data_IF_228568704184
#
_entry.id   IF_228568704184
#
_cell.length_a   1.000
_cell.length_b   1.000
_cell.length_c   1.000
_cell.angle_alpha   90.00
_cell.angle_beta   90.00
_cell.angle_gamma   90.00
#
_symmetry.space_group_name_H-M   'P 1'
#
loop_
_entity.id
_entity.type
_entity.pdbx_description
1 polymer ?
#
# COMPACT_ATOMS: atom_id res chain seq x y z
N UNK A 1 60.31 16.55 -37.02
CA UNK A 1 59.77 16.15 -35.26
C UNK A 1 58.86 17.46 -35.07
N UNK A 2 57.88 17.36 -35.05
CA UNK A 2 56.71 16.84 -34.61
C UNK A 2 55.49 17.31 -33.97
N UNK A 3 54.87 17.00 -35.12
CA UNK A 3 53.12 17.60 -34.28
C UNK A 3 52.56 16.88 -33.68
N UNK A 4 52.75 16.61 -32.24
CA UNK A 4 52.04 15.63 -31.39
C UNK A 4 51.57 15.52 -30.25
N UNK A 5 51.53 17.06 -29.83
CA UNK A 5 51.30 17.45 -28.58
C UNK A 5 49.43 17.64 -28.77
N UNK A 6 48.71 17.93 -29.32
CA UNK A 6 47.03 18.87 -29.17
C UNK A 6 46.17 17.02 -29.24
N UNK A 7 46.21 15.67 -29.97
CA UNK A 7 45.57 15.01 -29.53
C UNK A 7 45.58 14.14 -27.82
N UNK A 8 46.36 14.23 -27.86
CA UNK A 8 46.82 13.59 -25.98
C UNK A 8 45.91 14.80 -25.18
N UNK A 9 45.61 16.21 -25.36
CA UNK A 9 44.93 16.88 -24.37
C UNK A 9 43.42 16.86 -25.07
N UNK A 10 42.97 16.29 -26.28
CA UNK A 10 41.66 15.92 -26.47
C UNK A 10 41.30 14.69 -25.90
N UNK A 11 42.19 13.60 -25.23
CA UNK A 11 42.17 12.31 -24.83
C UNK A 11 41.42 12.25 -23.50
N UNK A 12 42.02 13.49 -22.95
CA UNK A 12 41.67 14.10 -20.92
C UNK A 12 40.48 14.76 -21.19
N UNK A 13 40.05 14.92 -22.18
CA UNK A 13 38.38 15.84 -21.77
C UNK A 13 37.86 14.73 -22.49
N UNK A 14 37.36 14.03 -23.00
CA UNK A 14 36.59 12.92 -23.49
C UNK A 14 36.91 11.34 -22.14
N UNK A 15 37.74 11.15 -21.36
CA UNK A 15 38.08 10.43 -20.56
C UNK A 15 36.85 9.66 -19.76
N UNK A 16 36.01 9.53 -19.78
CA UNK A 16 35.24 7.96 -19.55
C UNK A 16 35.19 8.58 -18.15
N UNK A 17 34.33 8.91 -17.17
CA UNK A 17 33.65 9.24 -15.80
C UNK A 17 32.45 7.46 -16.27
N UNK A 18 33.25 6.32 -15.99
CA UNK A 18 32.73 5.41 -15.52
C UNK A 18 32.22 5.08 -14.14
N UNK A 19 31.07 6.40 -13.44
CA UNK A 19 30.60 5.98 -12.49
C UNK A 19 30.06 4.46 -12.35
N UNK A 20 31.11 3.90 -11.61
CA UNK A 20 30.75 2.68 -10.74
C UNK A 20 29.74 2.79 -9.88
N UNK A 21 28.18 2.60 -10.37
CA UNK A 21 27.22 2.64 -9.46
C UNK A 21 27.05 1.13 -8.72
N UNK A 22 28.02 1.25 -7.12
CA UNK A 22 27.35 0.24 -6.65
C UNK A 22 25.71 -0.23 -6.68
N UNK A 23 25.81 -1.26 -7.30
CA UNK A 23 24.31 -1.90 -7.17
C UNK A 23 24.10 -2.73 -5.64
N UNK A 24 23.26 -1.53 -5.09
CA UNK A 24 22.79 -2.38 -4.31
C UNK A 24 21.65 -3.58 -4.40
N UNK A 25 22.29 -4.28 -3.27
CA UNK A 25 21.65 -6.22 -3.21
C UNK A 25 20.32 -5.66 -3.10
N UNK A 26 19.69 -6.11 -3.87
CA UNK A 26 18.15 -6.05 -4.32
C UNK A 26 17.56 -6.84 -2.71
N UNK A 27 16.92 -6.49 -1.31
CA UNK A 27 16.37 -7.04 -0.49
C UNK A 27 15.01 -7.98 -0.97
N UNK A 28 15.14 -9.06 -0.43
CA UNK A 28 13.82 -10.14 -0.41
C UNK A 28 12.37 -9.01 -0.25
N UNK A 29 11.31 -9.06 -0.95
CA UNK A 29 10.22 -8.18 -1.41
C UNK A 29 9.15 -9.28 -2.17
N UNK A 30 8.06 -8.81 -0.90
CA UNK A 30 6.75 -9.53 -1.24
C UNK A 30 6.21 -8.27 -1.32
N UNK A 31 5.34 -8.21 -2.83
CA UNK A 31 5.09 -7.38 -3.78
C UNK A 31 3.52 -7.82 -4.13
N UNK A 32 2.19 -7.47 -3.39
CA UNK A 32 0.95 -7.64 -3.96
C UNK A 32 0.34 -6.79 -4.62
N UNK A 33 -0.29 -7.45 -5.49
CA UNK A 33 -0.92 -5.96 -6.84
C UNK A 33 -2.15 -6.53 -6.97
N UNK A 34 -3.39 -5.48 -7.55
CA UNK A 34 -4.80 -5.90 -8.13
C UNK A 34 -4.30 -5.53 -9.42
N UNK A 35 -4.69 -6.98 -9.96
CA UNK A 35 -4.86 -6.89 -11.46
C UNK A 35 -6.15 -7.47 -12.30
N UNK A 36 -6.68 -6.77 -13.13
CA UNK A 36 -8.38 -7.15 -13.32
C UNK A 36 -7.95 -8.68 -14.71
N UNK A 37 -8.89 -9.80 -14.22
CA UNK A 37 -8.44 -11.25 -14.30
C UNK A 37 -9.97 -11.52 -14.88
N UNK A 38 -10.61 -11.89 -15.83
CA UNK A 38 -11.80 -12.14 -16.34
C UNK A 38 -11.60 -13.74 -16.83
N UNK A 39 -10.71 -14.54 -17.23
CA UNK A 39 -10.19 -15.76 -17.47
C UNK A 39 -9.10 -16.77 -17.64
N UNK A 40 -9.03 -17.61 -17.56
CA UNK A 40 -7.86 -18.68 -17.43
C UNK A 40 -6.89 -18.17 -17.93
N UNK A 41 -7.07 -17.63 -19.59
CA UNK A 41 -6.00 -17.81 -20.53
C UNK A 41 -4.97 -16.72 -19.35
N UNK A 42 -5.86 -15.55 -19.30
CA UNK A 42 -5.57 -14.13 -18.59
C UNK A 42 -4.63 -14.60 -17.42
N UNK A 43 -5.21 -15.15 -16.59
CA UNK A 43 -4.30 -15.99 -15.55
C UNK A 43 -3.00 -15.93 -15.72
N UNK A 44 -2.84 -17.58 -16.70
CA UNK A 44 -1.55 -18.00 -17.23
C UNK A 44 -0.87 -17.20 -17.83
N UNK A 45 -1.00 -16.18 -18.90
CA UNK A 45 -0.41 -15.25 -19.09
C UNK A 45 0.12 -14.28 -18.15
N UNK A 46 -0.55 -14.00 -17.18
CA UNK A 46 -0.04 -12.70 -16.01
C UNK A 46 1.18 -13.54 -15.56
N UNK A 47 1.14 -15.03 -14.91
CA UNK A 47 1.79 -15.53 -14.18
C UNK A 47 2.97 -15.80 -15.21
N UNK A 48 3.25 -15.99 -16.57
CA UNK A 48 4.25 -16.05 -17.38
C UNK A 48 5.18 -14.76 -17.61
N UNK A 49 4.50 -13.81 -17.61
CA UNK A 49 4.53 -12.50 -17.32
C UNK A 49 5.50 -12.46 -16.11
N UNK A 50 4.72 -12.44 -15.22
CA UNK A 50 5.79 -12.26 -13.74
C UNK A 50 6.84 -13.07 -13.53
N UNK A 51 6.76 -14.47 -13.83
CA UNK A 51 7.71 -15.59 -13.87
C UNK A 51 8.98 -15.34 -15.17
N UNK A 52 9.05 -14.60 -15.80
CA UNK A 52 9.45 -13.98 -16.80
C UNK A 52 10.53 -12.70 -16.31
N UNK A 53 10.30 -11.84 -14.72
CA UNK A 53 10.72 -10.79 -14.47
C UNK A 53 12.20 -11.88 -13.58
N UNK A 54 13.07 -11.15 -13.89
CA UNK A 54 14.76 -11.58 -13.27
C UNK A 54 14.28 -11.01 -11.75
N UNK A 55 14.51 -12.06 -11.25
CA UNK A 55 14.73 -11.95 -9.60
C UNK A 55 13.59 -12.75 -9.37
N UNK A 56 12.52 -12.76 -9.58
CA UNK A 56 11.53 -13.64 -8.88
C UNK A 56 11.53 -14.95 -8.73
N UNK A 57 11.61 -15.32 -7.34
CA UNK A 57 11.47 -16.67 -6.56
C UNK A 57 9.81 -17.49 -7.00
N UNK A 58 9.10 -16.77 -6.68
CA UNK A 58 7.29 -17.76 -6.13
C UNK A 58 6.54 -16.33 -7.13
N UNK A 59 5.10 -17.17 -7.49
CA UNK A 59 4.38 -16.14 -7.59
C UNK A 59 3.15 -16.70 -8.01
N UNK A 60 2.33 -16.26 -6.81
CA UNK A 60 1.01 -16.73 -6.57
C UNK A 60 0.04 -16.35 -7.03
N UNK A 61 -1.70 -16.46 -7.55
CA UNK A 61 -2.54 -16.15 -8.17
C UNK A 61 -3.66 -16.50 -7.23
N UNK A 62 -4.40 -15.19 -7.09
CA UNK A 62 -5.87 -15.53 -6.47
C UNK A 62 -6.80 -14.69 -7.05
N UNK A 63 -7.20 -15.74 -8.40
CA UNK A 63 -8.22 -14.89 -8.70
C UNK A 63 -9.74 -14.69 -8.51
N UNK A 64 -10.12 -15.27 -7.42
CA UNK A 64 -11.24 -14.74 -6.53
C UNK A 64 -10.84 -13.29 -6.23
N UNK A 65 -9.92 -12.79 -5.57
CA UNK A 65 -9.48 -11.54 -4.98
C UNK A 65 -8.91 -11.15 -6.31
N UNK A 66 -8.71 -11.52 -7.27
CA UNK A 66 -7.95 -10.53 -8.25
C UNK A 66 -6.22 -10.06 -7.89
N UNK A 67 -5.98 -10.55 -7.14
CA UNK A 67 -4.81 -10.53 -6.78
C UNK A 67 -3.61 -11.06 -7.00
N UNK A 68 -2.46 -10.66 -7.27
CA UNK A 68 -0.91 -11.13 -7.85
C UNK A 68 -0.50 -11.28 -6.47
N UNK A 69 0.61 -12.07 -6.22
CA UNK A 69 1.45 -11.95 -4.92
C UNK A 69 3.02 -12.61 -5.48
N UNK A 70 3.85 -11.51 -5.85
CA UNK A 70 5.32 -11.87 -6.21
C UNK A 70 6.42 -11.83 -5.00
N UNK A 71 7.31 -12.66 -4.79
CA UNK A 71 7.94 -12.48 -3.92
C UNK A 71 8.99 -12.76 -4.74
N UNK A 72 10.25 -12.41 -4.29
CA UNK A 72 11.79 -12.29 -5.43
C UNK A 72 12.37 -10.62 -4.79
N UNK A 73 13.78 -10.49 -5.21
CA UNK A 73 14.88 -9.84 -5.50
C UNK A 73 13.87 -8.56 -6.41
N UNK A 74 13.17 -8.22 -6.37
CA UNK A 74 12.43 -7.08 -7.08
C UNK A 74 11.78 -6.01 -6.69
N UNK A 75 11.87 -4.95 -7.43
CA UNK A 75 10.98 -3.80 -6.98
C UNK A 75 9.53 -3.75 -7.31
N UNK A 76 9.09 -2.75 -6.40
CA UNK A 76 7.39 -2.92 -6.81
C UNK A 76 7.09 -2.15 -8.14
N UNK A 77 7.92 -1.17 -8.04
CA UNK A 77 7.56 -0.72 -9.58
C UNK A 77 7.92 -1.24 -10.64
N UNK A 78 8.90 -1.78 -10.71
CA UNK A 78 9.04 -2.85 -12.07
C UNK A 78 8.72 -4.02 -12.17
N UNK A 79 8.06 -4.12 -11.45
CA UNK A 79 6.74 -5.79 -11.28
C UNK A 79 5.34 -4.81 -11.83
N UNK A 80 5.00 -3.42 -10.87
CA UNK A 80 3.66 -2.81 -11.74
C UNK A 80 4.19 -2.77 -13.37
N UNK A 81 4.90 -2.24 -13.69
CA UNK A 81 5.49 -1.33 -15.19
C UNK A 81 5.29 -3.10 -15.83
N UNK A 82 5.55 -4.06 -15.66
CA UNK A 82 5.32 -4.99 -16.11
C UNK A 82 3.61 -6.31 -16.32
N UNK A 83 2.90 -5.51 -15.04
CA UNK A 83 1.84 -5.88 -15.42
C UNK A 83 0.76 -5.42 -15.93
N UNK A 84 1.19 -3.92 -16.08
CA UNK A 84 0.46 -3.20 -17.29
C UNK A 84 1.00 -3.26 -18.53
N UNK A 85 2.57 -3.90 -18.74
CA UNK A 85 2.82 -4.49 -20.09
C UNK A 85 1.81 -5.52 -20.81
N UNK A 86 1.50 -5.99 -19.63
CA UNK A 86 0.21 -7.58 -19.97
C UNK A 86 -0.95 -6.90 -20.35
N UNK A 87 -1.42 -5.75 -20.74
CA UNK A 87 -2.48 -5.02 -21.12
C UNK A 87 -4.09 -4.82 -20.60
N UNK A 88 -3.00 -5.28 -18.96
CA UNK A 88 -4.44 -5.21 -18.21
C UNK A 88 -4.06 -3.99 -17.03
N UNK A 89 -5.16 -3.85 -16.91
CA UNK A 89 -5.48 -2.76 -15.19
C UNK A 89 -4.84 -3.40 -14.11
N UNK A 90 -3.33 -3.01 -13.73
CA UNK A 90 -2.76 -2.96 -12.83
C UNK A 90 -2.37 -1.73 -11.58
N UNK A 91 -2.87 -2.38 -10.12
CA UNK A 91 -2.39 -1.62 -9.64
C UNK A 91 -2.08 -2.13 -8.62
N UNK A 92 -1.24 -1.36 -7.28
CA UNK A 92 -0.68 -1.65 -6.35
C UNK A 92 -1.70 -2.10 -5.15
N UNK A 93 -1.77 -3.42 -4.74
CA UNK A 93 -2.75 -3.55 -3.67
C UNK A 93 -2.48 -3.02 -2.67
N UNK A 94 -3.73 -2.15 -2.17
CA UNK A 94 -3.59 -1.22 -1.07
C UNK A 94 -3.63 -2.43 0.12
N UNK A 95 -2.38 -1.64 1.01
CA UNK A 95 -1.30 -2.07 2.07
C UNK A 95 -2.58 -1.35 3.15
N UNK A 96 -3.35 -2.25 4.07
CA UNK A 96 -4.38 -0.90 5.17
C UNK A 96 -2.70 -1.13 5.80
N UNK A 97 -2.16 -0.69 6.14
CA UNK A 97 -1.66 -0.31 7.55
C UNK A 97 -2.47 -0.72 8.80
N UNK A 98 -2.24 -1.42 9.67
CA UNK A 98 -2.89 -1.92 10.86
C UNK A 98 -3.29 -0.92 11.41
N UNK A 99 -1.90 0.71 11.71
CA UNK A 99 -2.69 1.65 12.35
C UNK A 99 -3.84 2.46 11.83
N UNK A 100 -4.30 2.10 10.58
CA UNK A 100 -5.69 3.01 10.27
C UNK A 100 -7.28 1.92 10.49
N UNK A 101 -6.89 1.11 11.18
CA UNK A 101 -7.81 0.35 11.87
C UNK A 101 -7.83 0.80 13.08
N UNK A 102 -9.36 1.95 13.63
CA UNK A 102 -9.51 1.62 15.18
C UNK A 102 -9.67 1.04 15.03
N UNK A 103 -8.80 0.19 16.35
CA UNK A 103 -8.65 -0.80 17.16
C UNK A 103 -9.68 -0.43 18.50
N UNK A 104 -10.83 -0.52 18.41
CA UNK A 104 -11.82 0.85 19.76
C UNK A 104 -11.14 -0.41 21.11
N UNK A 105 -10.58 -1.49 21.21
CA UNK A 105 -9.70 -1.66 22.43
C UNK A 105 -8.20 -0.91 21.85
N UNK A 106 -8.29 0.14 22.12
CA UNK A 106 -6.68 1.20 22.73
C UNK A 106 -5.95 0.33 24.41
N UNK A 107 -5.26 0.17 24.46
CA UNK A 107 -4.30 -0.66 25.90
C UNK A 107 -4.09 1.21 26.26
N UNK A 108 -5.30 1.31 27.63
CA UNK A 108 -5.43 3.07 27.75
C UNK A 108 -6.41 3.49 28.26
N UNK A 109 -7.43 2.89 27.07
CA UNK A 109 -9.15 3.48 26.77
C UNK A 109 -9.81 3.38 28.25
N UNK A 110 -9.51 2.13 28.88
CA UNK A 110 -10.31 1.64 29.70
C UNK A 110 -9.25 2.02 31.45
N UNK A 111 -10.18 2.96 32.36
CA UNK A 111 -9.08 3.48 33.81
C UNK A 111 -9.90 2.17 34.61
N UNK A 112 -8.52 1.20 35.15
CA UNK A 112 -9.14 0.34 35.92
C UNK A 112 -9.99 0.55 37.40
N UNK A 113 -9.73 2.17 37.71
CA UNK A 113 -11.10 2.91 38.44
C UNK A 113 -11.94 3.20 38.76
N UNK A 114 -12.49 2.92 36.91
CA UNK A 114 -13.83 3.57 36.99
C UNK A 114 -14.93 2.23 37.19
N UNK A 115 -15.98 3.03 37.99
CA UNK A 115 -17.56 2.03 38.61
C UNK A 115 -17.91 1.29 36.82
N UNK A 116 -18.20 0.33 36.77
CA UNK A 116 -18.57 -0.79 35.52
C UNK A 116 -19.76 0.53 34.66
N UNK A 117 -19.53 1.06 33.72
CA UNK A 117 -20.50 2.02 33.11
C UNK A 117 -19.92 3.35 32.56
N UNK A 118 -18.72 3.98 32.91
CA UNK A 118 -17.71 4.82 32.65
C UNK A 118 -16.76 5.28 31.96
N UNK A 119 -16.84 4.86 30.72
CA UNK A 119 -15.80 5.16 29.67
C UNK A 119 -15.37 6.43 29.72
N UNK A 120 -14.07 7.19 29.41
CA UNK A 120 -14.28 8.52 29.37
C UNK A 120 -14.92 8.67 27.99
N UNK A 121 -14.92 9.75 27.26
CA UNK A 121 -14.88 10.20 26.17
C UNK A 121 -13.59 10.31 25.55
N UNK A 122 -12.71 9.31 24.89
CA UNK A 122 -11.28 9.41 24.55
C UNK A 122 -12.03 10.72 23.17
N UNK A 123 -11.51 11.82 22.91
CA UNK A 123 -11.52 12.66 21.95
C UNK A 123 -10.83 12.21 20.53
N UNK A 124 -11.75 11.45 20.05
CA UNK A 124 -11.03 11.22 18.41
C UNK A 124 -10.06 11.92 17.98
N UNK A 125 -9.20 11.65 17.76
CA UNK A 125 -7.92 11.94 17.14
C UNK A 125 -8.02 12.29 16.34
N UNK A 126 -8.65 14.09 15.84
CA UNK A 126 -9.09 14.52 14.52
C UNK A 126 -8.42 14.70 13.15
N UNK A 127 -8.42 13.60 12.88
CA UNK A 127 -7.56 13.19 11.65
C UNK A 127 -8.80 14.24 10.58
N UNK A 128 -8.56 15.15 10.26
CA UNK A 128 -9.41 16.33 9.32
C UNK A 128 -9.44 15.60 7.91
N UNK A 129 -10.23 14.76 7.81
CA UNK A 129 -11.55 14.34 6.03
C UNK A 129 -12.53 14.05 6.40
N UNK A 130 -13.95 15.00 6.74
CA UNK A 130 -15.36 14.83 6.16
C UNK A 130 -15.82 13.67 5.70
N UNK A 131 -15.92 12.72 6.46
CA UNK A 131 -16.84 11.83 6.90
C UNK A 131 -18.47 11.94 7.39
N UNK A 132 -19.27 11.83 6.52
CA UNK A 132 -20.47 12.52 6.97
C UNK A 132 -21.16 11.32 8.24
N UNK A 133 -20.78 10.71 8.90
CA UNK A 133 -21.52 9.29 9.50
C UNK A 133 -20.98 9.99 10.93
N UNK A 134 -20.41 10.83 11.70
CA UNK A 134 -20.37 11.64 13.17
C UNK A 134 -22.31 11.52 13.04
N UNK A 135 -22.61 12.61 12.36
CA UNK A 135 -24.30 12.95 12.87
C UNK A 135 -25.26 11.77 12.77
N UNK A 136 -25.11 10.73 12.13
CA UNK A 136 -25.91 9.72 12.11
C UNK A 136 -26.04 9.02 13.72
N UNK A 137 -24.78 8.63 14.44
CA UNK A 137 -24.66 7.99 15.19
C UNK A 137 -24.74 8.83 16.70
N UNK A 138 -24.25 9.96 16.42
CA UNK A 138 -25.28 10.76 17.27
C UNK A 138 -26.91 11.55 17.48
N UNK A 139 -27.12 11.47 16.60
CA UNK A 139 -28.95 11.41 16.29
C UNK A 139 -29.09 10.30 16.98
N UNK A 140 -28.98 8.35 16.62
CA UNK A 140 -29.63 7.74 17.03
C UNK A 140 -29.27 7.39 19.13
N UNK A 141 -28.24 7.87 19.39
CA UNK A 141 -28.06 8.17 20.78
C UNK A 141 -28.85 8.93 21.65
N UNK A 142 -29.40 10.52 20.83
CA UNK A 142 -30.03 10.89 21.34
C UNK A 142 -31.80 10.49 21.50
N UNK A 143 -32.07 9.65 20.38
CA UNK A 143 -33.76 8.65 19.92
C UNK A 143 -33.90 8.53 21.34
N UNK A 144 -33.12 7.87 22.16
CA UNK A 144 -33.38 7.06 23.76
C UNK A 144 -32.64 7.58 24.84
N UNK A 145 -32.60 8.91 24.89
CA UNK A 145 -31.99 9.70 26.09
C UNK A 145 -33.11 9.48 26.81
N UNK A 146 -33.10 9.08 28.03
CA UNK A 146 -33.92 9.03 29.56
C UNK A 146 -34.11 9.99 30.02
N UNK A 147 -33.19 10.68 29.81
CA UNK A 147 -32.85 12.09 30.67
C UNK A 147 -33.58 13.54 29.79
N UNK A 148 -33.54 13.21 28.59
CA UNK A 148 -34.62 14.33 28.30
C UNK A 148 -36.22 13.71 27.36
N UNK A 149 -37.30 14.48 28.49
CA UNK A 149 -38.46 13.58 28.44
C UNK A 149 -39.23 13.96 26.84
N UNK A 150 -37.83 14.50 26.24
CA UNK A 150 -38.87 15.11 24.86
C UNK A 150 -37.92 14.13 23.57
N UNK A 151 -37.05 13.26 24.02
CA UNK A 151 -36.44 12.79 23.33
C UNK A 151 -36.61 10.93 22.88
N UNK A 152 -37.75 10.65 23.33
CA UNK A 152 -38.14 9.27 22.65
C UNK A 152 -39.27 9.64 21.50
N UNK A 153 -38.68 9.43 21.01
CA UNK A 153 -39.12 9.45 19.36
C UNK A 153 -39.49 8.45 18.32
N UNK A 154 -39.32 7.08 19.08
CA UNK A 154 -39.39 5.68 18.75
C UNK A 154 -40.65 4.69 19.34
N UNK A 155 -41.67 4.67 18.87
CA UNK A 155 -42.40 4.05 19.69
C UNK A 155 -42.47 2.85 18.99
#
# INVERSE_FOLDING_TARGET
MGLGGTLEYLSEKLGGGNEHKKKKKKQLQTVELKVRMDCEGCELKVKKAMSSLKGVKSVEINMKQQKVTVVGYVEPNKVLKKAKETGKKAEIWPYVPYNLVSQPYVPGAYDKKAPPGYVRKVEDVTVSSQTSSSKQEDQFTEMFNDENPNACSVM
#
